data_IF_003512811958
#
_entry.id   IF_003512811958
#
_cell.length_a   1.000
_cell.length_b   1.000
_cell.length_c   1.000
_cell.angle_alpha   90.00
_cell.angle_beta   90.00
_cell.angle_gamma   90.00
#
_symmetry.space_group_name_H-M   'P 1'
#
loop_
_entity.id
_entity.type
_entity.pdbx_description
1 polymer ?
#
# COMPACT_ATOMS: atom_id res chain seq x y z
N UNK A 1 50.25 63.19 6.40
CA UNK A 1 49.03 62.81 6.36
C UNK A 1 49.03 61.45 6.86
N UNK A 2 49.70 61.17 8.01
CA UNK A 2 49.71 59.71 8.37
C UNK A 2 48.88 58.93 8.77
N UNK A 3 48.27 57.49 9.04
CA UNK A 3 47.69 56.89 9.95
C UNK A 3 48.25 55.47 10.01
N UNK A 4 48.89 55.03 10.84
CA UNK A 4 49.41 53.89 11.72
C UNK A 4 47.76 53.42 11.99
N UNK A 5 47.71 52.12 12.59
CA UNK A 5 48.33 51.05 13.46
C UNK A 5 47.06 50.38 13.18
N UNK A 6 46.93 48.52 12.70
CA UNK A 6 48.09 47.67 12.77
C UNK A 6 47.28 46.78 14.03
N UNK A 7 45.76 45.70 14.01
CA UNK A 7 46.20 44.66 14.49
C UNK A 7 45.48 43.13 13.85
N UNK A 8 46.30 41.98 13.95
CA UNK A 8 45.87 40.97 13.41
C UNK A 8 44.63 39.83 14.04
N UNK A 9 44.07 38.86 12.99
CA UNK A 9 43.58 37.57 13.23
C UNK A 9 43.53 36.53 11.92
N UNK A 10 44.02 35.59 12.73
CA UNK A 10 44.63 34.30 12.12
C UNK A 10 43.88 34.31 10.16
N UNK A 11 44.47 33.41 9.43
CA UNK A 11 45.88 32.56 9.41
C UNK A 11 44.95 31.03 9.26
N UNK A 12 44.03 30.51 8.46
CA UNK A 12 44.13 29.11 8.36
C UNK A 12 42.94 29.35 7.24
N UNK A 13 43.08 28.58 6.18
CA UNK A 13 42.81 28.75 4.72
C UNK A 13 41.47 27.55 5.19
N UNK A 14 40.58 27.61 4.08
CA UNK A 14 39.50 26.18 3.54
C UNK A 14 38.31 26.20 4.48
N UNK A 15 37.07 26.47 3.69
CA UNK A 15 36.35 26.58 2.79
C UNK A 15 35.14 25.96 2.52
N UNK A 16 34.21 26.43 2.29
CA UNK A 16 32.81 26.06 2.22
C UNK A 16 32.55 24.77 2.74
N UNK A 17 31.74 24.02 3.79
CA UNK A 17 31.37 23.43 4.73
C UNK A 17 30.50 23.90 5.59
N UNK A 18 29.14 22.91 4.96
CA UNK A 18 27.84 22.88 5.51
C UNK A 18 26.86 22.59 4.89
N UNK A 19 27.18 22.29 3.76
CA UNK A 19 25.96 21.20 2.88
C UNK A 19 26.07 20.07 3.44
N UNK A 20 24.78 19.78 4.36
CA UNK A 20 24.76 18.41 4.88
C UNK A 20 24.58 17.40 4.19
N UNK A 21 25.50 16.68 3.27
CA UNK A 21 25.41 15.64 2.40
C UNK A 21 24.53 14.65 3.43
N UNK A 22 22.90 14.78 3.65
CA UNK A 22 22.42 13.69 4.46
C UNK A 22 22.31 12.67 3.28
N UNK A 23 23.19 12.06 2.99
CA UNK A 23 23.42 10.79 1.92
C UNK A 23 21.69 10.22 1.84
N UNK A 24 20.63 10.43 0.79
CA UNK A 24 19.50 9.22 0.96
C UNK A 24 19.53 8.60 1.44
N UNK A 25 19.20 9.42 3.37
CA UNK A 25 17.81 7.74 3.71
C UNK A 25 16.29 8.52 2.77
N UNK A 26 16.06 7.41 2.72
CA UNK A 26 15.09 7.14 1.55
C UNK A 26 13.90 7.85 1.44
N UNK A 27 13.18 8.59 0.55
CA UNK A 27 12.08 9.08 0.36
C UNK A 27 10.54 8.51 0.04
N UNK A 28 9.82 9.39 1.31
CA UNK A 28 8.41 8.97 0.74
C UNK A 28 7.68 9.11 -0.19
N UNK A 29 7.09 8.16 -1.25
CA UNK A 29 6.24 8.33 -2.48
C UNK A 29 5.01 8.35 -2.60
N UNK A 30 3.85 9.01 -2.96
CA UNK A 30 2.48 9.04 -3.00
C UNK A 30 2.15 7.35 -3.57
N UNK A 31 1.51 6.83 -2.90
CA UNK A 31 0.59 5.36 -3.51
C UNK A 31 -0.72 5.56 -2.93
N UNK A 32 -1.04 4.67 -3.04
CA UNK A 32 -2.41 4.10 -2.96
C UNK A 32 -2.26 2.72 -2.32
N UNK A 33 -3.68 2.71 -1.82
CA UNK A 33 -4.19 0.95 -0.85
C UNK A 33 -5.85 1.03 -1.40
N UNK A 34 -5.94 -0.49 -2.45
CA UNK A 34 -7.05 -1.24 -2.90
C UNK A 34 -7.40 -2.19 -1.41
N UNK A 35 -8.12 -1.60 -0.62
CA UNK A 35 -8.97 -2.70 0.18
C UNK A 35 -10.24 -3.09 -0.12
N UNK A 36 -10.30 -4.38 -0.09
CA UNK A 36 -11.26 -5.20 -1.01
C UNK A 36 -11.65 -6.31 0.19
N UNK A 37 -13.07 -6.36 0.38
CA UNK A 37 -13.66 -7.05 1.62
C UNK A 37 -14.42 -8.01 0.81
N UNK A 38 -14.33 -9.32 1.06
CA UNK A 38 -14.84 -10.47 1.02
C UNK A 38 -15.25 -11.11 1.75
N UNK A 39 -15.66 -12.80 1.66
CA UNK A 39 -16.12 -13.61 2.51
C UNK A 39 -15.02 -15.10 2.46
N UNK A 40 -14.79 -15.90 2.71
CA UNK A 40 -13.76 -16.86 2.60
C UNK A 40 -14.03 -18.11 1.88
N UNK A 41 -15.63 -17.80 1.61
CA UNK A 41 -16.49 -19.30 0.21
C UNK A 41 -16.42 -17.96 -1.00
N UNK A 42 -16.21 -17.08 -1.03
CA UNK A 42 -16.33 -16.06 -2.41
C UNK A 42 -15.52 -16.43 -3.01
N UNK A 43 -15.93 -16.93 -4.41
CA UNK A 43 -15.53 -17.89 -5.39
C UNK A 43 -15.59 -17.25 -7.00
N UNK A 44 -14.38 -17.20 -7.48
CA UNK A 44 -14.52 -17.41 -9.15
C UNK A 44 -14.29 -18.20 -9.74
N UNK A 45 -15.53 -18.58 -10.07
CA UNK A 45 -15.36 -19.98 -10.73
C UNK A 45 -16.07 -20.83 -10.06
N UNK A 46 -14.13 -21.94 -9.86
CA UNK A 46 -14.01 -23.06 -9.02
C UNK A 46 -12.71 -22.85 -8.17
N UNK A 47 -12.45 -21.46 -7.97
CA UNK A 47 -11.01 -21.09 -7.36
C UNK A 47 -11.72 -20.01 -6.05
N UNK A 48 -11.01 -19.99 -4.91
CA UNK A 48 -10.94 -18.74 -3.91
C UNK A 48 -11.03 -17.32 -4.62
N UNK A 49 -11.96 -16.56 -4.80
CA UNK A 49 -11.77 -14.86 -5.23
C UNK A 49 -10.77 -14.30 -4.69
N UNK A 50 -10.34 -14.15 -3.38
CA UNK A 50 -9.28 -13.72 -2.87
C UNK A 50 -8.16 -14.13 -3.70
N UNK A 51 -7.61 -15.66 -3.85
CA UNK A 51 -6.52 -16.32 -4.92
C UNK A 51 -6.41 -16.12 -6.29
N UNK A 52 -7.61 -15.86 -6.61
CA UNK A 52 -7.63 -15.05 -8.13
C UNK A 52 -7.08 -13.82 -8.13
N UNK A 53 -7.43 -12.69 -7.48
CA UNK A 53 -7.41 -11.64 -7.08
C UNK A 53 -5.67 -11.61 -7.00
N UNK A 54 -5.39 -12.17 -5.78
CA UNK A 54 -3.75 -12.25 -5.54
C UNK A 54 -2.97 -12.42 -6.94
N UNK A 55 -3.46 -13.73 -7.57
CA UNK A 55 -2.77 -14.15 -9.00
C UNK A 55 -2.69 -13.52 -9.65
N UNK A 56 -3.66 -12.59 -10.01
CA UNK A 56 -3.58 -11.87 -11.47
C UNK A 56 -3.00 -10.16 -11.04
N UNK A 57 -3.22 -9.80 -9.68
CA UNK A 57 -2.52 -8.70 -9.13
C UNK A 57 -0.57 -9.09 -9.12
N UNK A 58 0.10 -10.23 -8.59
CA UNK A 58 1.29 -10.75 -9.13
C UNK A 58 1.44 -10.51 -10.56
N UNK A 59 0.76 -11.50 -11.56
CA UNK A 59 0.95 -11.70 -13.00
C UNK A 59 0.82 -10.30 -13.51
N UNK A 60 0.08 -9.13 -13.06
CA UNK A 60 0.37 -7.47 -13.66
C UNK A 60 1.70 -6.79 -12.81
N UNK A 61 2.40 -7.35 -12.08
CA UNK A 61 3.74 -7.08 -11.46
C UNK A 61 3.10 -5.90 -10.40
N UNK A 62 1.76 -5.78 -9.98
CA UNK A 62 1.79 -4.85 -8.25
C UNK A 62 2.74 -4.90 -7.43
N UNK A 63 3.04 -3.57 -6.62
CA UNK A 63 3.65 -4.15 -5.90
C UNK A 63 3.43 -4.66 -4.30
N UNK A 64 2.91 -4.82 -4.24
CA UNK A 64 1.70 -5.59 -2.99
C UNK A 64 0.70 -6.06 -2.75
N UNK A 65 0.21 -7.15 -2.65
CA UNK A 65 -0.76 -7.71 -2.42
C UNK A 65 -0.72 -8.99 -0.53
N UNK A 66 -1.61 -8.84 0.05
CA UNK A 66 -1.81 -9.57 1.31
C UNK A 66 -3.00 -9.37 1.38
N UNK A 67 -3.42 -10.86 2.37
CA UNK A 67 -4.53 -10.93 2.82
C UNK A 67 -4.74 -11.86 4.15
N UNK A 68 -5.29 -10.78 5.02
CA UNK A 68 -5.63 -10.99 6.28
C UNK A 68 -7.13 -12.26 6.58
N UNK A 69 -7.35 -12.89 7.67
CA UNK A 69 -8.51 -13.56 7.66
C UNK A 69 -8.85 -13.18 9.49
N UNK A 70 -10.36 -12.30 9.11
CA UNK A 70 -11.22 -11.66 10.51
C UNK A 70 -11.65 -12.99 11.19
N UNK A 71 -12.11 -12.78 12.58
CA UNK A 71 -12.32 -13.19 13.61
C UNK A 71 -14.24 -13.27 13.06
N UNK A 72 -14.63 -12.41 12.85
CA UNK A 72 -16.07 -12.01 12.64
C UNK A 72 -16.23 -10.70 12.07
N UNK A 73 -17.18 -10.21 10.90
CA UNK A 73 -17.74 -9.72 10.40
C UNK A 73 -18.99 -9.38 9.44
N UNK A 74 -19.58 -8.62 9.36
CA UNK A 74 -20.83 -8.19 8.34
C UNK A 74 -20.27 -7.62 6.98
N UNK A 75 -21.02 -8.07 6.05
CA UNK A 75 -21.02 -6.98 4.62
C UNK A 75 -22.08 -7.69 3.59
N UNK A 76 -21.69 -6.93 2.04
CA UNK A 76 -22.45 -7.10 1.16
C UNK A 76 -22.46 -8.31 0.27
N UNK A 77 -21.47 -9.41 0.92
CA UNK A 77 -21.41 -10.88 0.01
C UNK A 77 -22.63 -11.47 1.14
N UNK A 78 -22.66 -11.13 2.65
CA UNK A 78 -23.47 -11.59 3.79
C UNK A 78 -25.25 -11.50 2.58
N UNK A 79 -25.19 -12.65 1.55
CA UNK A 79 -26.66 -13.62 1.65
C UNK A 79 -27.23 -13.60 2.86
N UNK A 80 -27.93 -13.12 3.17
CA UNK A 80 -29.02 -14.22 4.29
C UNK A 80 -28.90 -15.30 4.30
N UNK A 81 -27.71 -15.91 5.31
CA UNK A 81 -28.06 -17.40 5.71
C UNK A 81 -29.18 -17.40 6.98
N UNK A 82 -30.53 -17.36 6.40
CA UNK A 82 -31.28 -17.83 7.58
C UNK A 82 -31.29 -19.12 7.33
N UNK A 83 -30.00 -19.91 8.08
CA UNK A 83 -30.74 -21.12 9.08
C UNK A 83 -29.50 -21.66 9.98
N UNK A 84 -29.78 -21.22 11.18
CA UNK A 84 -28.96 -21.94 12.54
C UNK A 84 -28.14 -21.07 13.00
N UNK A 85 -28.11 -20.82 14.56
CA UNK A 85 -26.90 -20.23 15.41
C UNK A 85 -26.00 -20.60 15.96
N UNK A 86 -25.39 -21.82 14.88
CA UNK A 86 -24.34 -22.42 15.10
C UNK A 86 -23.05 -22.26 14.04
N UNK A 87 -23.66 -21.93 13.00
CA UNK A 87 -22.63 -21.86 11.38
C UNK A 87 -21.83 -20.04 11.58
N UNK A 88 -21.71 -19.78 12.82
CA UNK A 88 -20.53 -18.89 13.02
C UNK A 88 -19.51 -18.48 12.25
N UNK A 89 -18.82 -20.07 12.06
CA UNK A 89 -17.69 -19.96 12.22
C UNK A 89 -17.19 -20.28 10.65
N UNK A 90 -18.13 -20.98 10.10
CA UNK A 90 -17.67 -21.00 8.22
C UNK A 90 -17.70 -20.51 7.51
N UNK A 91 -18.03 -18.62 7.90
CA UNK A 91 -18.31 -17.58 6.90
C UNK A 91 -17.12 -16.58 7.19
N UNK A 92 -15.58 -16.81 7.53
CA UNK A 92 -14.72 -15.73 8.14
C UNK A 92 -14.75 -14.40 7.18
N UNK A 93 -14.72 -13.47 7.54
CA UNK A 93 -14.23 -12.20 6.35
C UNK A 93 -12.91 -12.05 6.47
N UNK A 94 -12.72 -11.83 5.05
CA UNK A 94 -11.37 -11.61 4.68
C UNK A 94 -10.93 -10.50 4.20
N UNK A 95 -10.18 -9.62 4.52
CA UNK A 95 -9.46 -8.58 4.07
C UNK A 95 -8.46 -8.50 2.95
N UNK A 96 -8.21 -8.07 2.04
CA UNK A 96 -7.41 -8.43 0.83
C UNK A 96 -6.89 -7.08 0.55
N UNK A 97 -5.29 -6.73 0.84
CA UNK A 97 -4.87 -5.26 0.59
C UNK A 97 -4.00 -5.10 -0.85
N UNK A 98 -4.13 -4.67 -1.74
CA UNK A 98 -3.22 -4.37 -2.50
C UNK A 98 -2.56 -3.00 -2.83
N UNK A 99 -1.45 -2.90 -2.49
CA UNK A 99 -0.86 -1.35 -2.57
C UNK A 99 0.04 -1.22 -3.91
N UNK A 100 -0.04 -0.15 -4.24
CA UNK A 100 0.56 0.38 -5.93
C UNK A 100 0.24 2.17 -6.12
N UNK A 101 0.62 2.18 -6.70
CA UNK A 101 0.46 3.53 -7.75
C UNK A 101 -1.15 3.55 -7.71
N UNK A 102 -1.76 5.00 -7.40
CA UNK A 102 -3.35 4.63 -7.64
C UNK A 102 -3.77 4.49 -9.09
N UNK A 103 -3.18 4.82 -10.12
CA UNK A 103 -3.51 4.68 -11.62
C UNK A 103 -3.50 3.08 -11.97
N UNK A 104 -2.87 2.81 -11.04
CA UNK A 104 -2.05 1.08 -11.52
C UNK A 104 -3.23 0.27 -10.69
N UNK A 105 -3.42 0.40 -9.52
CA UNK A 105 -5.26 -0.15 -8.80
C UNK A 105 -6.17 0.29 -9.61
N UNK A 106 -6.31 1.12 -10.26
CA UNK A 106 -7.67 1.67 -10.77
C UNK A 106 -7.93 0.64 -11.92
N UNK A 107 -6.57 0.84 -13.01
CA UNK A 107 -6.60 -0.13 -14.07
C UNK A 107 -6.84 -1.48 -14.03
N UNK A 108 -6.11 -2.17 -12.88
CA UNK A 108 -6.22 -3.38 -12.37
C UNK A 108 -7.56 -3.79 -11.63
N UNK A 109 -8.32 -2.99 -11.30
CA UNK A 109 -9.94 -3.03 -11.01
C UNK A 109 -10.42 -3.18 -12.50
N UNK A 110 -10.27 -1.84 -13.33
CA UNK A 110 -11.19 -2.03 -14.69
C UNK A 110 -10.73 -3.27 -15.19
N UNK A 111 -9.73 -3.19 -15.32
CA UNK A 111 -9.12 -4.53 -16.39
C UNK A 111 -9.95 -5.96 -16.05
N UNK A 112 -10.27 -5.88 -14.27
CA UNK A 112 -10.24 -7.35 -13.74
C UNK A 112 -11.85 -7.27 -13.12
N UNK A 113 -12.79 -5.87 -13.65
CA UNK A 113 -14.10 -5.78 -13.30
C UNK A 113 -15.04 -6.97 -12.60
N UNK A 114 -14.73 -7.72 -13.46
CA UNK A 114 -15.96 -9.16 -13.21
C UNK A 114 -15.42 -9.62 -11.57
N UNK A 115 -14.45 -9.41 -11.35
CA UNK A 115 -14.35 -9.97 -10.23
C UNK A 115 -14.36 -9.50 -8.92
N UNK A 116 -14.86 -8.23 -9.17
CA UNK A 116 -15.12 -6.94 -8.37
C UNK A 116 -16.92 -6.57 -7.99
N UNK A 117 -17.73 -7.48 -8.82
CA UNK A 117 -18.75 -7.48 -9.12
C UNK A 117 -19.97 -7.20 -7.89
N UNK A 118 -19.75 -8.33 -7.30
CA UNK A 118 -20.40 -8.39 -5.92
C UNK A 118 -19.69 -8.32 -4.74
N UNK A 119 -17.93 -7.71 -4.48
CA UNK A 119 -17.53 -7.07 -3.75
C UNK A 119 -17.53 -5.98 -2.99
N UNK A 120 -17.08 -5.59 -1.69
CA UNK A 120 -16.94 -4.10 -1.66
C UNK A 120 -15.30 -3.81 -2.03
N UNK A 121 -15.14 -2.50 -2.44
CA UNK A 121 -13.59 -2.10 -2.24
C UNK A 121 -13.76 -0.84 -2.31
N UNK A 122 -12.29 -0.32 -1.73
CA UNK A 122 -12.31 0.70 -1.50
C UNK A 122 -10.73 1.33 -1.74
N UNK A 123 -10.40 2.41 -2.44
CA UNK A 123 -9.47 2.86 -2.46
C UNK A 123 -8.85 4.15 -1.44
N UNK A 124 -7.63 4.39 -1.19
CA UNK A 124 -7.13 5.21 0.20
C UNK A 124 -5.98 5.93 -0.28
N UNK A 125 -5.54 7.15 -0.36
CA UNK A 125 -4.16 7.60 -0.57
C UNK A 125 -3.58 7.50 0.76
N UNK A 126 -2.30 6.46 0.37
CA UNK A 126 -1.03 6.51 1.43
C UNK A 126 0.01 7.23 0.86
N UNK A 127 1.67 6.74 1.45
CA UNK A 127 2.40 7.03 1.09
C UNK A 127 3.89 5.43 1.48
N UNK A 128 4.57 5.23 0.53
CA UNK A 128 5.82 4.22 0.85
C UNK A 128 6.52 4.95 1.03
N UNK A 129 7.35 4.27 2.04
CA UNK A 129 9.09 4.70 2.17
C UNK A 129 9.90 3.55 1.11
N UNK A 130 10.90 4.66 0.22
CA UNK A 130 11.52 4.20 -0.69
C UNK A 130 13.07 4.17 -0.18
N UNK A 131 13.48 3.15 0.74
CA UNK A 131 14.98 3.58 0.60
C UNK A 131 15.52 3.52 -0.77
N UNK A 132 16.61 4.42 -0.28
CA UNK A 132 18.02 3.83 -1.28
C UNK A 132 18.53 2.73 -1.40
N UNK A 133 18.32 2.18 -3.11
CA UNK A 133 18.66 0.71 -3.05
C UNK A 133 20.44 0.21 -2.80
N UNK A 134 20.12 -0.99 -2.12
CA UNK A 134 21.91 -1.06 -1.70
C UNK A 134 22.13 -1.99 -3.22
#
# INVERSE_FOLDING_TARGET
MDNWHGSAVNGNGRTEGGQAVIGAAGQWQPAARLTVLLDEDDKWRHTPLYHEIVRRARDTGLAGASVWRGIEGYGASSRIHTTRILDMADHLPLILMLVDEADRLRSFVEQNAELFTTINVALSPLELWQGAAR
#
